data_IF_903989942430
#
_entry.id   IF_903989942430
#
_cell.length_a   1.000
_cell.length_b   1.000
_cell.length_c   1.000
_cell.angle_alpha   90.00
_cell.angle_beta   90.00
_cell.angle_gamma   90.00
#
_symmetry.space_group_name_H-M   'P 1'
#
loop_
_entity.id
_entity.type
_entity.pdbx_description
1 polymer ?
#
# COMPACT_ATOMS: atom_id res chain seq x y z
N UNK A 1 11.93 -19.38 -43.85
CA UNK A 1 10.87 -18.74 -43.33
C UNK A 1 11.14 -18.08 -42.79
N UNK A 2 11.23 -19.14 -41.30
CA UNK A 2 11.21 -18.96 -39.95
C UNK A 2 12.75 -18.18 -39.21
N UNK A 3 13.88 -18.30 -40.31
CA UNK A 3 15.13 -17.54 -40.11
C UNK A 3 14.92 -16.35 -40.11
N UNK A 4 13.83 -15.77 -41.60
CA UNK A 4 13.51 -14.14 -41.48
C UNK A 4 12.65 -13.70 -40.48
N UNK A 5 11.80 -14.69 -40.12
CA UNK A 5 10.79 -14.12 -39.04
C UNK A 5 11.35 -13.93 -38.10
N UNK A 6 12.72 -14.66 -37.12
CA UNK A 6 13.42 -14.80 -36.23
C UNK A 6 14.29 -12.93 -36.68
N UNK A 7 14.59 -12.90 -37.76
CA UNK A 7 15.26 -11.47 -37.82
C UNK A 7 14.21 -10.54 -37.71
N UNK A 8 13.14 -10.27 -37.86
CA UNK A 8 12.58 -9.23 -37.94
C UNK A 8 12.20 -9.41 -36.31
N UNK A 9 11.94 -9.90 -35.32
CA UNK A 9 12.00 -9.76 -34.03
C UNK A 9 13.23 -9.25 -33.43
N UNK A 10 14.01 -9.88 -34.13
CA UNK A 10 15.69 -9.16 -33.65
C UNK A 10 15.47 -8.01 -33.91
N UNK A 11 15.34 -7.44 -35.06
CA UNK A 11 15.24 -5.82 -35.44
C UNK A 11 13.87 -4.92 -34.82
N UNK A 12 13.08 -5.56 -34.18
CA UNK A 12 12.45 -4.59 -32.85
C UNK A 12 10.96 -5.24 -33.43
N UNK A 13 10.86 -5.95 -34.91
CA UNK A 13 9.45 -5.77 -35.55
C UNK A 13 8.62 -6.90 -34.77
N UNK A 14 8.19 -6.99 -33.68
CA UNK A 14 7.58 -8.22 -33.24
C UNK A 14 5.86 -7.64 -33.29
N UNK A 15 5.48 -8.48 -33.43
CA UNK A 15 3.61 -8.97 -32.90
C UNK A 15 3.14 -10.30 -31.87
N UNK A 16 2.24 -10.53 -31.49
CA UNK A 16 1.60 -11.10 -30.66
C UNK A 16 1.83 -12.60 -30.79
N UNK A 17 2.35 -13.01 -31.81
CA UNK A 17 2.79 -14.58 -32.62
C UNK A 17 4.61 -14.44 -31.98
N UNK A 18 5.21 -13.64 -31.70
CA UNK A 18 6.64 -13.57 -31.75
C UNK A 18 6.84 -14.36 -30.98
N UNK A 19 6.31 -14.70 -29.73
CA UNK A 19 6.35 -15.62 -28.30
C UNK A 19 6.56 -17.21 -28.85
N UNK A 20 5.52 -17.62 -29.08
CA UNK A 20 5.08 -18.97 -30.02
C UNK A 20 5.92 -19.12 -30.84
N UNK A 21 6.72 -18.71 -31.56
CA UNK A 21 8.12 -18.54 -32.39
C UNK A 21 9.19 -18.98 -32.23
N UNK A 22 9.47 -18.23 -31.01
CA UNK A 22 10.46 -18.57 -29.69
C UNK A 22 10.42 -19.96 -29.13
N UNK A 23 9.49 -20.05 -28.54
CA UNK A 23 8.36 -21.35 -28.27
C UNK A 23 8.60 -23.04 -29.13
N UNK A 24 8.50 -22.61 -30.26
CA UNK A 24 8.73 -23.09 -31.41
C UNK A 24 9.71 -23.85 -31.87
N UNK A 25 10.53 -23.04 -31.84
CA UNK A 25 12.28 -22.94 -32.03
C UNK A 25 13.11 -23.77 -31.03
N UNK A 26 12.92 -23.39 -29.39
CA UNK A 26 13.64 -23.72 -28.37
C UNK A 26 12.92 -24.84 -28.33
N UNK A 27 11.79 -25.65 -28.76
CA UNK A 27 10.87 -26.96 -28.57
C UNK A 27 11.47 -27.89 -29.45
N UNK A 28 11.95 -27.33 -30.67
CA UNK A 28 12.74 -27.96 -31.58
C UNK A 28 14.16 -28.32 -31.61
N UNK A 29 15.03 -27.57 -31.16
CA UNK A 29 16.15 -27.50 -31.21
C UNK A 29 16.66 -28.17 -29.75
N UNK A 30 16.18 -28.14 -28.66
CA UNK A 30 16.70 -28.71 -27.58
C UNK A 30 15.86 -30.18 -27.06
N UNK A 31 14.60 -30.58 -28.39
CA UNK A 31 13.88 -31.53 -28.24
C UNK A 31 12.54 -31.70 -27.04
N UNK A 32 12.71 -30.64 -26.38
CA UNK A 32 12.62 -31.11 -25.15
C UNK A 32 11.18 -29.59 -24.93
N UNK A 33 10.38 -29.85 -24.05
CA UNK A 33 9.30 -28.87 -23.78
C UNK A 33 9.93 -27.66 -23.18
N UNK A 34 9.27 -26.46 -23.62
CA UNK A 34 9.80 -24.97 -22.61
C UNK A 34 9.14 -24.91 -21.60
N UNK A 35 9.85 -24.40 -20.49
CA UNK A 35 9.33 -23.85 -19.20
C UNK A 35 9.50 -22.33 -19.44
N UNK A 36 8.84 -21.69 -18.99
CA UNK A 36 8.49 -20.09 -19.24
C UNK A 36 8.38 -19.52 -17.90
N UNK A 37 9.41 -18.54 -17.90
CA UNK A 37 9.66 -17.74 -16.48
C UNK A 37 9.39 -16.15 -17.25
N UNK A 38 8.32 -15.33 -16.46
CA UNK A 38 8.38 -14.52 -16.63
C UNK A 38 8.17 -13.28 -15.26
N UNK A 39 9.28 -12.82 -15.09
CA UNK A 39 9.40 -11.57 -13.78
C UNK A 39 8.83 -10.56 -14.02
N UNK A 40 8.78 -10.16 -13.04
CA UNK A 40 8.12 -8.62 -12.75
C UNK A 40 6.55 -7.90 -14.32
N UNK A 41 6.00 -9.08 -14.11
CA UNK A 41 5.18 -9.05 -15.41
C UNK A 41 4.38 -7.95 -15.51
N UNK A 42 3.90 -7.41 -14.13
CA UNK A 42 3.51 -6.09 -14.00
C UNK A 42 3.84 -4.73 -14.34
N UNK A 43 5.33 -4.90 -14.91
CA UNK A 43 6.25 -3.91 -15.04
C UNK A 43 5.52 -3.01 -16.31
N UNK A 44 5.37 -3.29 -17.22
CA UNK A 44 4.62 -2.55 -18.34
C UNK A 44 3.23 -1.50 -17.81
N UNK A 45 2.43 -1.90 -16.71
CA UNK A 45 1.55 -1.48 -16.24
C UNK A 45 1.81 -0.64 -16.21
N UNK A 46 3.08 -0.45 -15.13
CA UNK A 46 3.47 0.51 -13.83
C UNK A 46 3.78 1.69 -15.08
N UNK A 47 4.85 1.42 -15.57
CA UNK A 47 5.12 2.25 -17.34
C UNK A 47 3.78 2.71 -17.94
N UNK A 48 3.15 2.28 -18.05
CA UNK A 48 1.69 2.60 -18.85
C UNK A 48 1.14 4.19 -17.79
N UNK A 49 1.15 3.55 -16.28
CA UNK A 49 0.36 4.48 -15.36
C UNK A 49 1.29 5.80 -15.17
N UNK A 50 2.44 5.52 -15.24
CA UNK A 50 3.47 6.85 -15.58
C UNK A 50 3.81 7.44 -16.55
N UNK A 51 3.15 7.32 -17.45
CA UNK A 51 3.04 7.74 -19.19
C UNK A 51 4.62 7.48 -19.60
N UNK A 52 5.18 6.31 -19.49
CA UNK A 52 6.52 5.90 -19.68
C UNK A 52 6.06 5.42 -21.34
N UNK A 53 4.95 4.60 -20.85
CA UNK A 53 4.22 3.35 -21.92
C UNK A 53 3.03 3.79 -22.78
N UNK A 54 3.32 3.72 -23.65
CA UNK A 54 1.68 3.60 -24.49
C UNK A 54 1.10 2.36 -24.16
N UNK A 55 -0.22 2.59 -24.54
CA UNK A 55 -1.22 1.58 -24.57
C UNK A 55 -1.21 0.43 -25.02
N UNK A 56 0.21 0.80 -26.83
CA UNK A 56 0.07 -0.02 -27.92
C UNK A 56 1.05 -1.64 -27.56
N UNK A 57 2.14 -0.51 -26.35
CA UNK A 57 2.73 -1.61 -25.38
C UNK A 57 2.42 -2.75 -24.54
N UNK A 58 1.33 -2.07 -24.02
CA UNK A 58 0.64 -3.05 -22.75
C UNK A 58 -0.11 -4.09 -24.14
N UNK A 59 -1.13 -3.78 -25.21
CA UNK A 59 -1.69 -4.54 -25.90
C UNK A 59 -0.76 -5.71 -26.74
N UNK A 60 0.09 -5.44 -26.62
CA UNK A 60 1.13 -6.29 -27.56
C UNK A 60 1.92 -7.22 -26.21
N UNK A 61 2.39 -6.52 -25.38
CA UNK A 61 2.91 -7.67 -23.97
C UNK A 61 2.05 -8.26 -23.22
N UNK A 62 0.51 -8.20 -23.67
CA UNK A 62 -0.17 -8.97 -22.62
C UNK A 62 -0.76 -9.71 -23.68
N UNK A 63 -0.91 -9.59 -25.00
CA UNK A 63 -1.86 -9.87 -26.50
C UNK A 63 -0.54 -11.33 -26.58
N UNK A 64 0.38 -11.16 -26.29
CA UNK A 64 1.91 -12.45 -26.63
C UNK A 64 1.15 -13.50 -25.50
N UNK A 65 0.62 -13.16 -24.53
CA UNK A 65 0.63 -14.32 -23.40
C UNK A 65 -1.19 -15.00 -23.94
N UNK A 66 -2.03 -13.79 -24.01
CA UNK A 66 -3.36 -14.45 -24.87
C UNK A 66 -2.95 -15.55 -25.95
N UNK A 67 -2.34 -14.66 -26.72
CA UNK A 67 -1.82 -15.62 -28.04
C UNK A 67 -1.32 -16.88 -27.82
N UNK A 68 -0.56 -17.28 -26.46
CA UNK A 68 0.34 -18.12 -26.59
C UNK A 68 -0.75 -19.15 -25.73
N UNK A 69 -2.36 -18.64 -25.06
CA UNK A 69 -2.91 -19.56 -24.96
C UNK A 69 -4.04 -20.37 -26.16
N UNK A 70 -4.43 -19.44 -26.85
CA UNK A 70 -5.41 -19.64 -28.10
C UNK A 70 -4.36 -20.70 -29.54
N UNK A 71 -3.21 -20.71 -29.02
CA UNK A 71 -2.35 -21.53 -29.79
C UNK A 71 -2.27 -22.83 -29.38
N UNK A 72 -3.03 -24.06 -29.80
CA UNK A 72 -2.99 -25.30 -29.25
C UNK A 72 -1.56 -25.87 -29.40
N UNK A 73 -1.03 -25.73 -30.60
CA UNK A 73 0.16 -26.07 -31.42
C UNK A 73 1.22 -25.59 -30.36
N UNK A 74 1.33 -24.67 -30.39
CA UNK A 74 2.24 -24.27 -29.47
C UNK A 74 2.11 -24.42 -27.82
N UNK A 75 1.04 -24.92 -27.23
CA UNK A 75 0.91 -25.29 -25.87
C UNK A 75 1.18 -26.49 -25.54
N UNK A 76 0.98 -27.29 -26.20
CA UNK A 76 1.42 -28.63 -26.09
C UNK A 76 3.19 -28.80 -26.16
N UNK A 77 4.15 -27.64 -26.68
CA UNK A 77 5.47 -27.52 -26.29
C UNK A 77 6.00 -26.89 -25.43
N UNK A 78 4.94 -26.31 -24.63
CA UNK A 78 5.05 -25.73 -22.97
C UNK A 78 4.82 -26.52 -22.01
N UNK A 79 5.83 -26.87 -21.05
CA UNK A 79 5.77 -27.72 -19.84
C UNK A 79 5.16 -26.86 -18.70
N UNK A 80 5.09 -25.54 -18.37
CA UNK A 80 4.78 -24.66 -17.48
C UNK A 80 5.12 -23.12 -17.80
N UNK A 81 4.12 -22.39 -17.71
CA UNK A 81 4.49 -20.87 -17.65
C UNK A 81 4.10 -20.30 -15.78
N UNK A 82 5.13 -19.31 -15.46
CA UNK A 82 5.09 -18.88 -14.38
C UNK A 82 5.53 -17.62 -14.30
N UNK A 83 4.31 -16.75 -13.59
CA UNK A 83 4.48 -15.16 -13.77
C UNK A 83 5.03 -15.08 -12.26
N UNK A 84 5.87 -14.27 -12.17
CA UNK A 84 5.90 -13.80 -10.88
C UNK A 84 5.76 -11.97 -10.63
N UNK A 85 5.55 -11.51 -9.76
CA UNK A 85 5.04 -10.02 -9.77
C UNK A 85 4.51 -9.26 -8.30
N UNK A 86 4.10 -8.62 -8.42
CA UNK A 86 3.84 -7.94 -6.93
C UNK A 86 2.08 -7.75 -7.12
N UNK A 87 1.42 -7.28 -8.11
CA UNK A 87 0.43 -7.55 -8.18
C UNK A 87 -0.02 -8.32 -9.24
N UNK A 88 -1.58 -8.61 -8.48
CA UNK A 88 -2.45 -9.43 -9.21
C UNK A 88 -3.27 -9.13 -10.02
N UNK A 89 -3.25 -9.64 -11.06
CA UNK A 89 -3.97 -9.01 -13.12
C UNK A 89 -5.28 -9.88 -12.99
N UNK A 90 -5.65 -10.63 -12.68
CA UNK A 90 -6.32 -12.04 -12.99
C UNK A 90 -7.97 -11.60 -13.44
N UNK A 91 -8.82 -11.07 -12.63
CA UNK A 91 -9.93 -11.27 -13.09
C UNK A 91 -10.60 -9.78 -14.02
N UNK A 92 -9.96 -8.61 -13.66
CA UNK A 92 -10.48 -7.72 -14.29
C UNK A 92 -9.46 -7.10 -15.49
N UNK A 93 -8.51 -7.74 -15.37
CA UNK A 93 -7.08 -7.16 -15.92
C UNK A 93 -6.72 -7.81 -17.20
N UNK A 94 -5.88 -7.29 -17.68
CA UNK A 94 -5.19 -7.59 -19.34
C UNK A 94 -5.08 -9.19 -19.67
N UNK A 95 -5.09 -10.16 -17.99
CA UNK A 95 -4.99 -11.50 -18.48
C UNK A 95 -6.90 -12.29 -17.48
N UNK A 96 -7.05 -11.52 -18.19
CA UNK A 96 -8.61 -11.92 -17.96
C UNK A 96 -9.36 -12.98 -19.02
N UNK A 97 -8.62 -12.94 -20.36
CA UNK A 97 -8.80 -14.03 -21.12
C UNK A 97 -7.84 -15.39 -20.73
N UNK A 98 -7.24 -15.27 -19.54
CA UNK A 98 -6.28 -16.24 -19.13
C UNK A 98 -6.99 -16.71 -17.97
N UNK A 99 -7.47 -17.71 -18.45
CA UNK A 99 -9.11 -18.57 -17.40
C UNK A 99 -8.24 -19.68 -16.35
N UNK A 100 -7.10 -20.20 -17.14
CA UNK A 100 -6.21 -21.37 -16.52
C UNK A 100 -5.21 -20.74 -15.35
N UNK A 101 -5.46 -19.45 -14.86
CA UNK A 101 -3.92 -19.19 -14.21
C UNK A 101 -4.47 -19.66 -12.98
N UNK A 102 -3.59 -20.32 -12.01
CA UNK A 102 -3.50 -20.74 -10.41
C UNK A 102 -2.76 -19.27 -10.17
N UNK A 103 -3.18 -18.83 -8.95
CA UNK A 103 -2.35 -17.60 -8.15
C UNK A 103 -2.26 -18.36 -6.98
N UNK A 104 -0.74 -18.27 -6.45
CA UNK A 104 -0.26 -18.15 -5.36
C UNK A 104 0.11 -16.99 -4.58
N UNK A 105 -0.75 -16.25 -3.87
CA UNK A 105 -1.00 -14.79 -3.31
C UNK A 105 -0.51 -14.96 -1.49
N UNK A 106 0.75 -14.14 -0.82
CA UNK A 106 0.56 -13.87 0.43
C UNK A 106 -0.20 -14.27 0.97
N UNK A 107 -1.52 -13.59 1.24
CA UNK A 107 -2.83 -13.24 2.07
C UNK A 107 -3.33 -14.95 1.57
N UNK A 108 -3.76 -15.69 0.56
CA UNK A 108 -4.37 -17.17 0.50
C UNK A 108 -3.43 -18.10 -0.04
N UNK A 109 -2.20 -18.10 0.09
CA UNK A 109 -1.57 -19.63 0.04
C UNK A 109 -0.83 -19.60 1.11
N UNK A 110 -1.05 -21.63 1.31
CA UNK A 110 -0.64 -21.55 2.19
C UNK A 110 0.60 -22.83 2.17
N UNK A 111 0.50 -22.91 0.57
CA UNK A 111 1.91 -24.07 0.27
C UNK A 111 3.06 -23.45 -0.11
N UNK A 112 3.27 -22.49 -0.72
CA UNK A 112 4.51 -21.55 -0.61
C UNK A 112 4.94 -20.80 0.20
N UNK A 113 4.03 -20.14 1.67
CA UNK A 113 4.12 -19.18 2.41
C UNK A 113 5.66 -19.36 3.12
N UNK A 114 5.59 -20.33 3.43
CA UNK A 114 6.87 -20.50 4.43
C UNK A 114 8.62 -20.50 3.55
N UNK A 115 8.18 -20.57 2.33
CA UNK A 115 9.40 -20.46 1.24
C UNK A 115 10.16 -19.06 0.82
N UNK A 116 9.49 -17.85 1.28
CA UNK A 116 9.06 -16.45 1.07
C UNK A 116 10.37 -15.83 1.89
N UNK A 117 10.96 -16.77 2.71
CA UNK A 117 11.61 -15.93 4.09
C UNK A 117 12.54 -17.03 4.63
N UNK A 118 13.23 -16.57 5.86
CA UNK A 118 13.83 -17.28 6.69
C UNK A 118 13.01 -17.56 8.01
N UNK A 119 12.37 -18.38 8.73
CA UNK A 119 12.14 -18.81 9.62
C UNK A 119 12.75 -18.28 10.66
N UNK A 120 12.10 -17.70 11.91
CA UNK A 120 13.01 -18.20 13.31
C UNK A 120 13.22 -19.35 14.04
N UNK A 121 13.29 -20.19 13.36
CA UNK A 121 13.65 -21.50 13.69
C UNK A 121 14.83 -21.81 13.19
N UNK A 122 14.57 -21.90 11.90
CA UNK A 122 15.78 -21.91 11.21
C UNK A 122 17.04 -20.60 11.35
N UNK A 123 16.64 -19.09 11.61
CA UNK A 123 17.38 -18.25 11.90
C UNK A 123 18.44 -18.99 13.39
N UNK A 124 17.82 -19.15 13.97
CA UNK A 124 17.98 -19.51 15.77
C UNK A 124 19.01 -20.55 15.34
N UNK A 125 18.41 -22.14 14.59
CA UNK A 125 19.83 -23.06 14.16
C UNK A 125 21.07 -22.78 13.69
N UNK A 126 20.79 -22.06 12.74
CA UNK A 126 22.27 -21.47 11.94
C UNK A 126 22.92 -20.22 13.00
N UNK A 127 22.39 -19.14 13.68
CA UNK A 127 23.58 -18.57 14.20
C UNK A 127 24.00 -19.47 15.70
N UNK A 128 23.05 -20.27 16.06
CA UNK A 128 23.72 -21.18 17.34
C UNK A 128 24.33 -21.84 16.58
N UNK A 129 24.54 -22.55 15.62
CA UNK A 129 25.67 -23.41 15.07
C UNK A 129 26.90 -22.23 14.63
N UNK A 130 26.93 -21.16 14.10
CA UNK A 130 28.06 -20.00 13.77
C UNK A 130 28.67 -19.44 14.77
N UNK A 131 27.76 -19.29 15.91
CA UNK A 131 28.27 -19.06 17.32
C UNK A 131 28.92 -20.14 18.23
N UNK A 132 28.98 -21.22 17.59
CA UNK A 132 29.44 -22.78 18.55
C UNK A 132 28.90 -23.27 19.58
N UNK A 133 27.48 -23.22 19.70
CA UNK A 133 26.93 -22.82 20.87
C UNK A 133 26.51 -22.23 21.87
N UNK A 134 27.06 -20.65 21.36
CA UNK A 134 26.81 -19.60 22.46
C UNK A 134 25.17 -19.35 22.56
N UNK A 135 25.08 -18.57 23.62
CA UNK A 135 23.79 -17.93 23.82
C UNK A 135 23.29 -17.08 22.72
N UNK A 136 22.33 -16.83 21.83
CA UNK A 136 22.04 -16.09 20.66
C UNK A 136 21.46 -15.07 21.25
N UNK A 137 20.33 -15.07 22.29
CA UNK A 137 19.27 -14.35 22.75
C UNK A 137 19.05 -13.10 22.41
N UNK A 138 20.29 -12.24 22.62
CA UNK A 138 20.41 -10.73 22.34
C UNK A 138 20.53 -10.58 20.67
N UNK A 139 21.17 -11.44 19.92
CA UNK A 139 21.94 -11.52 18.49
C UNK A 139 20.32 -11.62 17.78
N UNK A 140 19.27 -12.38 17.71
CA UNK A 140 18.56 -13.09 17.98
C UNK A 140 16.88 -12.15 17.91
N UNK A 141 16.78 -11.40 19.39
CA UNK A 141 15.81 -10.39 19.62
C UNK A 141 16.18 -8.84 18.44
N UNK A 142 17.66 -8.88 18.49
CA UNK A 142 18.02 -7.76 17.74
C UNK A 142 17.33 -7.70 16.23
N UNK A 143 18.10 -8.83 15.99
CA UNK A 143 17.46 -9.32 14.24
C UNK A 143 15.91 -9.68 13.98
N UNK A 144 15.36 -9.87 15.17
CA UNK A 144 13.94 -9.89 15.46
C UNK A 144 13.42 -8.45 14.52
N UNK A 145 13.50 -7.14 15.62
CA UNK A 145 13.58 -5.90 15.20
C UNK A 145 13.68 -5.26 14.66
N UNK A 146 14.67 -5.85 13.45
CA UNK A 146 15.64 -5.36 12.32
C UNK A 146 15.14 -5.49 11.00
N UNK A 147 14.40 -6.79 11.04
CA UNK A 147 13.77 -7.94 10.04
C UNK A 147 13.40 -8.88 10.03
N UNK A 148 12.11 -8.82 11.00
CA UNK A 148 11.31 -10.05 10.79
C UNK A 148 10.02 -9.54 10.79
N UNK A 149 8.95 -9.44 10.96
CA UNK A 149 7.75 -8.97 11.13
C UNK A 149 6.61 -9.25 10.06
N UNK A 150 7.20 -10.35 8.99
CA UNK A 150 6.22 -11.13 7.82
C UNK A 150 5.59 -11.99 8.18
N UNK A 151 4.41 -11.45 7.99
CA UNK A 151 2.95 -12.64 8.31
C UNK A 151 2.37 -13.14 7.51
N UNK A 152 2.64 -14.49 7.08
CA UNK A 152 2.03 -15.08 5.73
C UNK A 152 0.88 -16.46 6.15
N UNK A 153 -0.02 -15.53 5.69
CA UNK A 153 -1.53 -16.85 5.81
C UNK A 153 -1.78 -16.99 7.36
N UNK A 154 -1.54 -16.18 8.40
CA UNK A 154 -1.79 -16.39 9.82
C UNK A 154 -0.90 -17.33 10.05
N UNK A 155 0.17 -18.28 9.68
CA UNK A 155 1.16 -18.71 10.10
C UNK A 155 1.85 -18.30 11.50
N UNK A 156 2.03 -19.32 12.48
CA UNK A 156 2.80 -18.92 13.94
C UNK A 156 4.18 -18.17 13.38
N UNK A 157 4.44 -18.12 12.40
CA UNK A 157 6.08 -18.25 12.26
C UNK A 157 6.23 -16.59 11.16
N UNK A 158 6.47 -15.55 11.90
CA UNK A 158 7.16 -14.25 11.37
C UNK A 158 8.42 -14.66 10.76
N UNK A 159 8.34 -14.44 9.30
CA UNK A 159 9.49 -14.36 8.19
C UNK A 159 10.42 -13.48 8.97
N UNK A 160 11.83 -13.63 8.16
CA UNK A 160 12.81 -12.53 8.42
C UNK A 160 13.13 -12.57 6.87
N UNK A 161 13.44 -11.25 6.29
CA UNK A 161 13.92 -11.21 5.19
C UNK A 161 15.26 -11.42 4.58
N UNK A 162 15.25 -11.89 3.52
CA UNK A 162 16.81 -12.82 3.24
C UNK A 162 17.52 -12.43 2.88
N UNK A 163 17.15 -11.20 2.20
CA UNK A 163 18.44 -10.08 1.80
C UNK A 163 19.00 -9.31 2.68
N UNK A 164 18.57 -8.52 3.62
CA UNK A 164 19.01 -8.05 4.64
C UNK A 164 19.46 -8.74 6.05
N UNK A 165 19.36 -9.76 5.99
CA UNK A 165 19.82 -11.02 6.84
C UNK A 165 21.15 -11.38 6.17
N UNK A 166 21.42 -11.86 5.10
CA UNK A 166 22.69 -11.98 4.08
C UNK A 166 23.28 -10.71 4.20
N UNK A 167 22.85 -9.34 4.04
CA UNK A 167 23.91 -8.59 3.77
C UNK A 167 24.60 -8.30 5.86
N UNK A 168 23.41 -9.08 6.82
CA UNK A 168 23.77 -8.93 7.99
C UNK A 168 24.98 -8.97 8.34
N UNK A 169 24.82 -10.82 7.91
CA UNK A 169 25.71 -11.78 8.17
C UNK A 169 27.04 -11.65 6.92
N UNK A 170 27.00 -10.56 6.03
CA UNK A 170 28.28 -10.11 5.14
C UNK A 170 29.07 -9.00 5.92
N UNK A 171 28.35 -8.59 6.58
CA UNK A 171 29.15 -7.18 6.81
C UNK A 171 29.21 -7.00 8.47
N UNK A 172 28.69 -7.61 9.45
CA UNK A 172 28.30 -7.96 10.68
C UNK A 172 27.89 -7.03 11.57
N UNK A 173 26.73 -6.41 11.06
CA UNK A 173 26.09 -5.23 11.69
C UNK A 173 24.63 -5.09 11.15
N UNK A 174 23.41 -4.67 11.97
CA UNK A 174 22.07 -4.13 11.10
C UNK A 174 22.37 -2.99 10.53
N UNK A 175 21.87 -2.86 9.37
CA UNK A 175 21.49 -1.77 8.09
C UNK A 175 20.62 -1.28 7.84
N UNK A 176 20.03 -0.47 6.90
CA UNK A 176 19.01 -0.48 6.01
C UNK A 176 19.30 -0.97 4.57
N UNK A 177 19.44 -2.29 4.70
CA UNK A 177 19.60 -3.04 3.66
C UNK A 177 18.61 -3.35 2.33
N UNK A 178 17.63 -3.31 2.41
CA UNK A 178 16.31 -4.06 1.81
C UNK A 178 15.95 -2.45 1.09
N UNK A 179 15.36 -1.77 1.96
CA UNK A 179 14.92 -0.16 1.35
C UNK A 179 16.02 0.46 0.40
N UNK A 180 17.63 0.10 1.00
CA UNK A 180 18.52 1.03 0.15
C UNK A 180 18.12 0.36 -1.64
N UNK A 181 18.07 -0.55 -2.16
CA UNK A 181 17.47 -1.25 -3.19
C UNK A 181 16.70 -0.70 -4.10
N UNK A 182 15.51 0.23 -3.31
CA UNK A 182 14.71 1.42 -4.00
C UNK A 182 13.50 1.21 -4.68
N UNK A 183 12.49 0.23 -3.81
CA UNK A 183 11.38 -0.18 -4.62
C UNK A 183 10.52 0.92 -4.49
N UNK A 184 10.63 1.53 -3.34
CA UNK A 184 9.31 2.53 -2.31
C UNK A 184 9.26 3.41 -3.46
N UNK A 185 10.17 3.99 -4.40
CA UNK A 185 10.08 5.41 -5.37
C UNK A 185 9.06 4.72 -6.00
N UNK A 186 8.87 3.68 -6.81
CA UNK A 186 7.71 3.46 -7.77
C UNK A 186 6.72 3.46 -7.15
N UNK A 187 6.12 2.82 -6.19
CA UNK A 187 5.01 3.30 -5.18
C UNK A 187 4.51 4.75 -4.45
N UNK A 188 5.50 5.88 -4.26
CA UNK A 188 5.58 6.87 -4.38
C UNK A 188 4.46 7.53 -5.73
N UNK A 189 5.07 7.41 -6.61
CA UNK A 189 4.60 7.45 -8.04
C UNK A 189 2.86 6.89 -7.97
N UNK A 190 2.07 6.02 -7.41
CA UNK A 190 0.73 5.87 -7.40
C UNK A 190 0.20 6.66 -6.66
N UNK A 191 0.76 7.73 -5.75
CA UNK A 191 0.10 8.33 -4.73
C UNK A 191 0.72 9.82 -4.61
N UNK A 192 -0.07 10.75 -3.81
CA UNK A 192 0.27 12.13 -4.29
C UNK A 192 -0.17 12.79 -2.85
N UNK A 193 0.05 14.52 -2.91
CA UNK A 193 -0.42 14.84 -1.39
C UNK A 193 -1.55 15.11 -1.21
N UNK A 194 -2.61 14.93 -2.94
CA UNK A 194 -4.10 15.47 -2.73
C UNK A 194 -4.65 14.15 -2.28
N UNK A 195 -3.88 12.99 -1.77
CA UNK A 195 -4.27 11.64 -1.11
C UNK A 195 -4.33 11.66 0.37
N UNK A 196 -4.93 12.96 0.55
CA UNK A 196 -5.21 12.54 2.62
C UNK A 196 -5.73 11.00 3.21
N UNK A 197 -6.77 10.52 2.29
CA UNK A 197 -6.96 9.26 2.75
C UNK A 197 -5.78 8.51 3.50
N UNK A 198 -4.96 8.29 2.17
CA UNK A 198 -3.57 7.85 2.31
C UNK A 198 -2.36 7.91 3.33
N UNK A 199 -2.04 9.57 3.14
CA UNK A 199 -1.17 10.68 4.64
C UNK A 199 -1.26 9.76 5.51
N UNK A 200 -3.34 9.57 5.79
CA UNK A 200 -3.88 9.87 7.45
C UNK A 200 -3.92 8.05 7.74
N UNK A 201 -3.43 7.42 7.38
CA UNK A 201 -3.29 6.12 6.99
C UNK A 201 -1.64 5.84 7.46
N UNK A 202 -0.63 6.26 7.27
CA UNK A 202 0.63 6.34 7.08
C UNK A 202 0.97 6.94 8.20
N UNK A 203 0.37 8.01 8.49
CA UNK A 203 0.61 8.19 10.01
C UNK A 203 -0.15 7.85 11.08
N UNK A 204 -1.01 6.96 10.62
CA UNK A 204 -1.30 6.11 11.85
C UNK A 204 -0.12 4.70 11.81
N UNK A 205 0.12 4.50 10.95
CA UNK A 205 1.08 3.41 10.58
C UNK A 205 2.47 3.74 11.06
N UNK A 206 2.96 4.79 10.60
CA UNK A 206 4.20 5.23 11.74
C UNK A 206 4.23 5.18 12.83
N UNK A 207 3.24 5.92 13.43
CA UNK A 207 2.89 5.81 15.13
C UNK A 207 2.31 4.51 15.77
N UNK A 208 2.35 3.21 14.85
CA UNK A 208 2.68 1.82 15.60
C UNK A 208 1.07 1.60 15.27
N UNK A 209 0.41 2.35 14.62
CA UNK A 209 -1.15 1.76 14.65
C UNK A 209 -1.57 0.35 13.55
N UNK A 210 -2.56 -0.03 13.27
CA UNK A 210 -2.96 -0.64 12.41
C UNK A 210 -3.93 0.26 11.27
N UNK A 211 -3.82 -0.37 10.08
CA UNK A 211 -5.13 0.12 9.20
C UNK A 211 -5.49 -0.85 9.11
N UNK A 212 -7.02 -0.57 8.31
CA UNK A 212 -7.88 -1.65 7.68
C UNK A 212 -7.84 -1.89 6.34
N UNK A 213 -7.38 -2.51 5.18
CA UNK A 213 -7.75 -2.16 4.15
C UNK A 213 -8.50 -3.70 3.34
N UNK A 214 -9.45 -3.86 2.40
CA UNK A 214 -10.05 -4.35 1.61
C UNK A 214 -8.91 -4.29 0.37
N UNK A 215 -8.22 -5.61 0.14
CA UNK A 215 -7.78 -5.60 -1.45
C UNK A 215 -8.71 -5.98 -2.88
N UNK A 216 -9.13 -5.55 -3.75
CA UNK A 216 -9.78 -5.96 -4.94
C UNK A 216 -8.65 -7.01 -5.37
N UNK A 217 -9.44 -8.36 -5.85
CA UNK A 217 -8.55 -9.00 -7.11
C UNK A 217 -9.01 -8.96 -8.49
N UNK A 218 -8.85 -7.45 -8.81
CA UNK A 218 -8.80 -6.72 -10.13
C UNK A 218 -9.02 -5.30 -9.89
N UNK A 219 -7.52 -5.08 -11.07
CA UNK A 219 -7.54 -3.62 -10.82
C UNK A 219 -8.06 -3.17 -12.39
N UNK A 220 -9.40 -1.57 -12.37
CA UNK A 220 -9.41 -1.57 -13.37
C UNK A 220 -8.35 -0.53 -14.04
N UNK A 221 -7.92 -0.78 -14.96
CA UNK A 221 -7.11 0.40 -15.72
C UNK A 221 -7.82 1.54 -16.28
N UNK A 222 -9.05 1.27 -16.25
CA UNK A 222 -9.30 3.15 -16.82
C UNK A 222 -9.29 3.80 -15.78
N UNK A 223 -9.48 3.20 -14.27
CA UNK A 223 -9.54 4.08 -13.22
C UNK A 223 -8.21 4.73 -12.39
N UNK A 224 -7.33 3.85 -13.22
CA UNK A 224 -6.26 4.56 -12.51
C UNK A 224 -5.07 5.96 -13.45
N UNK A 225 -5.82 6.13 -14.79
CA UNK A 225 -5.94 8.18 -14.90
C UNK A 225 -6.03 8.77 -14.46
N UNK A 226 -6.92 8.21 -13.18
CA UNK A 226 -7.74 9.42 -12.51
C UNK A 226 -6.77 9.63 -10.88
N UNK A 227 -6.21 10.89 -11.40
CA UNK A 227 -5.86 11.46 -9.32
C UNK A 227 -6.62 10.92 -8.84
N UNK A 228 -5.53 9.94 -7.56
CA UNK A 228 -5.78 9.74 -6.27
C UNK A 228 -7.50 8.93 -6.34
N UNK A 229 -7.51 8.40 -7.40
CA UNK A 229 -8.60 7.99 -7.31
C UNK A 229 -8.89 6.40 -6.40
N UNK A 230 -9.92 5.90 -6.12
CA UNK A 230 -10.38 4.65 -5.13
C UNK A 230 -10.07 3.31 -5.26
N UNK A 231 -9.03 3.08 -7.03
CA UNK A 231 -8.25 2.09 -7.85
C UNK A 231 -6.99 2.48 -7.53
N UNK A 232 -6.39 3.48 -7.65
CA UNK A 232 -4.86 3.65 -7.19
C UNK A 232 -4.74 3.94 -6.16
N UNK A 233 -5.54 4.39 -4.97
CA UNK A 233 -4.96 4.53 -3.96
C UNK A 233 -5.21 2.59 -3.31
N UNK A 234 -5.82 1.93 -4.20
CA UNK A 234 -6.17 0.27 -3.55
C UNK A 234 -4.82 -0.31 -3.95
N UNK A 235 -4.37 -0.02 -5.49
CA UNK A 235 -3.15 -0.55 -5.74
C UNK A 235 -2.13 -0.44 -4.80
N UNK A 236 -1.99 0.91 -4.40
CA UNK A 236 -0.64 1.27 -3.51
C UNK A 236 -0.84 0.82 -2.20
N UNK A 237 -1.96 0.46 -1.82
CA UNK A 237 -2.35 -0.54 -0.96
C UNK A 237 -1.68 -1.88 -1.03
N UNK A 238 -1.96 -2.77 -2.14
CA UNK A 238 -1.79 -3.66 -2.51
C UNK A 238 -0.12 -4.41 -2.64
N UNK A 239 0.11 -2.98 -3.06
CA UNK A 239 1.83 -3.12 -3.62
C UNK A 239 2.56 -2.87 -2.23
N UNK A 240 2.35 -1.91 -1.28
CA UNK A 240 2.64 -1.95 -0.16
C UNK A 240 2.97 -3.13 0.85
N UNK A 241 1.60 -3.98 0.56
CA UNK A 241 1.57 -5.07 1.16
C UNK A 241 2.54 -6.02 0.64
N UNK A 242 2.31 -6.56 -0.98
CA UNK A 242 2.58 -7.45 -1.52
C UNK A 242 4.19 -7.30 -2.14
N UNK A 243 5.08 -6.32 -2.34
CA UNK A 243 6.25 -6.16 -1.66
C UNK A 243 6.91 -5.93 -0.54
N UNK A 244 6.48 -6.70 0.93
CA UNK A 244 6.78 -6.06 1.88
C UNK A 244 7.10 -4.89 2.71
N UNK A 245 6.60 -3.85 2.83
CA UNK A 245 6.19 -2.90 2.94
C UNK A 245 5.18 -2.62 3.97
N UNK A 246 4.32 -3.35 4.10
CA UNK A 246 3.45 -3.92 5.00
C UNK A 246 3.33 -5.64 5.40
N UNK A 247 2.89 -5.61 6.74
CA UNK A 247 2.76 -7.33 6.80
C UNK A 247 1.29 -7.32 7.67
N UNK A 248 0.87 -8.03 7.15
CA UNK A 248 -0.60 -8.33 7.60
C UNK A 248 -1.31 -9.62 7.90
N UNK A 249 -2.50 -9.87 8.03
CA UNK A 249 -3.09 -11.04 8.41
C UNK A 249 -4.99 -11.12 8.38
N UNK A 250 -5.43 -11.68 7.72
CA UNK A 250 -7.26 -11.55 7.39
C UNK A 250 -7.28 -11.84 9.11
N UNK A 251 -8.20 -11.17 9.46
CA UNK A 251 -9.25 -11.19 10.71
C UNK A 251 -10.00 -11.78 11.44
N UNK A 252 -9.85 -13.72 10.51
CA UNK A 252 -9.98 -14.70 11.66
C UNK A 252 -9.40 -15.64 12.67
N UNK A 253 -8.17 -14.14 13.00
CA UNK A 253 -7.44 -14.82 14.12
C UNK A 253 -7.30 -13.01 15.36
N UNK A 254 -8.14 -14.08 16.39
CA UNK A 254 -8.10 -13.50 17.62
C UNK A 254 -6.65 -13.40 18.34
N UNK A 255 -5.92 -12.31 18.15
CA UNK A 255 -4.95 -11.93 18.67
C UNK A 255 -4.90 -10.50 19.41
N UNK A 256 -5.47 -10.82 20.75
CA UNK A 256 -5.78 -9.67 21.54
C UNK A 256 -7.10 -8.96 21.61
N UNK A 257 -7.68 -8.69 22.61
CA UNK A 257 -9.44 -8.73 23.02
C UNK A 257 -9.88 -7.23 23.07
N UNK A 258 -11.51 -7.38 22.26
CA UNK A 258 -12.33 -6.29 22.24
C UNK A 258 -12.51 -6.38 20.43
N UNK A 259 -13.44 -7.06 20.00
CA UNK A 259 -14.88 -7.01 19.27
C UNK A 259 -15.18 -8.01 18.24
N UNK A 260 -16.44 -8.73 18.65
CA UNK A 260 -17.22 -9.37 18.10
C UNK A 260 -17.06 -9.53 16.69
N UNK A 261 -16.64 -10.65 16.10
CA UNK A 261 -16.49 -10.41 14.51
C UNK A 261 -17.97 -10.48 13.25
N UNK A 262 -18.20 -8.89 12.64
CA UNK A 262 -19.21 -9.19 12.06
C UNK A 262 -19.26 -9.86 10.65
N UNK A 263 -20.17 -10.86 10.55
CA UNK A 263 -20.32 -11.64 8.97
C UNK A 263 -19.76 -11.29 7.55
N UNK A 264 -19.79 -9.86 8.11
CA UNK A 264 -18.91 -9.32 6.56
C UNK A 264 -17.57 -8.91 6.32
N UNK A 265 -16.92 -9.15 7.22
CA UNK A 265 -15.30 -8.56 7.60
C UNK A 265 -14.27 -9.83 6.76
N UNK A 266 -14.81 -10.59 5.91
CA UNK A 266 -14.12 -11.78 5.62
C UNK A 266 -12.58 -11.30 4.42
N UNK A 267 -13.30 -10.58 4.09
CA UNK A 267 -11.90 -10.05 2.87
C UNK A 267 -11.08 -8.72 3.76
N UNK A 268 -11.14 -8.35 5.09
CA UNK A 268 -10.25 -7.30 5.57
C UNK A 268 -8.89 -7.66 6.12
N UNK A 269 -7.69 -7.27 5.53
CA UNK A 269 -6.83 -7.20 6.32
C UNK A 269 -6.21 -6.04 7.34
N UNK A 270 -5.75 -6.51 8.12
CA UNK A 270 -5.38 -5.52 9.07
C UNK A 270 -3.44 -5.39 8.74
N UNK A 271 -3.10 -4.17 8.43
CA UNK A 271 -1.86 -4.04 7.76
C UNK A 271 -1.06 -3.19 8.95
N UNK A 272 0.30 -3.25 9.24
CA UNK A 272 1.06 -3.47 9.82
C UNK A 272 2.58 -2.88 9.42
N UNK A 273 3.23 -1.89 9.47
CA UNK A 273 4.47 -1.86 9.85
C UNK A 273 5.42 -3.19 10.48
N UNK A 274 6.50 -4.13 9.22
CA UNK A 274 6.81 -5.29 9.79
C UNK A 274 8.18 -4.80 11.12
N UNK A 275 8.93 -4.08 10.69
CA UNK A 275 9.93 -3.67 11.56
C UNK A 275 10.76 -2.21 11.59
N UNK A 276 11.76 -2.23 11.91
CA UNK A 276 12.50 -1.30 11.79
C UNK A 276 12.68 -0.51 10.80
N UNK A 277 13.94 -1.63 9.99
CA UNK A 277 14.16 -1.43 8.99
C UNK A 277 12.77 -0.50 7.90
N UNK A 278 12.28 -1.34 7.96
CA UNK A 278 10.94 -0.64 6.74
C UNK A 278 10.10 0.53 7.04
N UNK A 279 9.82 0.41 8.73
CA UNK A 279 9.92 1.42 9.03
C UNK A 279 10.71 3.37 8.66
N UNK A 280 11.40 2.74 8.14
CA UNK A 280 12.45 3.91 8.00
C UNK A 280 11.86 4.46 6.92
N UNK A 281 11.67 3.33 5.68
CA UNK A 281 11.19 3.96 4.60
C UNK A 281 10.36 4.69 4.03
N UNK A 282 8.70 3.69 5.06
CA UNK A 282 7.23 4.73 5.29
C UNK A 282 7.49 6.04 5.39
N UNK A 283 8.84 6.20 6.59
CA UNK A 283 8.79 7.92 7.25
C UNK A 283 9.12 8.24 5.93
N UNK A 284 10.32 8.05 5.35
CA UNK A 284 11.04 8.56 3.84
C UNK A 284 9.94 8.95 2.81
N UNK A 285 8.52 8.06 2.71
CA UNK A 285 8.17 8.63 1.79
C UNK A 285 6.70 9.23 2.50
N UNK A 286 6.34 9.12 3.61
CA UNK A 286 5.77 10.68 4.20
C UNK A 286 6.44 11.70 4.25
N UNK A 287 7.98 11.82 4.27
CA UNK A 287 8.28 13.05 4.16
C UNK A 287 8.17 14.08 3.07
N UNK A 288 8.63 12.96 1.93
CA UNK A 288 8.80 13.13 0.29
C UNK A 288 7.27 13.79 0.24
N UNK A 289 6.17 12.96 0.18
CA UNK A 289 4.77 13.26 0.20
C UNK A 289 4.36 14.64 0.54
N UNK A 290 4.59 14.48 2.02
CA UNK A 290 4.93 16.81 2.62
C UNK A 290 5.70 17.32 2.06
N UNK A 291 6.84 17.09 1.35
CA UNK A 291 7.40 17.95 0.89
C UNK A 291 7.66 18.64 -0.60
N UNK A 292 6.30 18.18 -1.31
CA UNK A 292 5.66 18.26 -2.58
C UNK A 292 5.38 19.92 -2.85
N UNK A 293 6.07 20.65 -3.41
CA UNK A 293 5.53 22.53 -3.51
C UNK A 293 4.09 22.68 -3.37
N UNK A 294 3.05 21.61 -3.61
CA UNK A 294 1.39 22.32 -3.76
C UNK A 294 0.85 21.44 -2.43
N UNK A 295 1.79 21.26 -1.28
CA UNK A 295 1.30 21.07 -0.08
C UNK A 295 1.07 22.86 0.94
N UNK A 296 0.99 23.77 0.28
CA UNK A 296 0.76 24.91 0.74
C UNK A 296 -0.95 24.65 0.30
N UNK A 297 -1.91 23.64 0.58
CA UNK A 297 -3.41 23.53 0.80
C UNK A 297 -3.71 24.79 1.42
N UNK A 298 -3.66 25.63 1.03
CA UNK A 298 -4.59 26.78 1.68
C UNK A 298 -5.85 26.89 1.57
N UNK A 299 -6.44 26.72 2.68
CA UNK A 299 -8.07 26.97 2.38
C UNK A 299 -8.32 28.05 3.25
N UNK A 300 -9.43 28.77 2.54
CA UNK A 300 -9.95 29.50 3.36
C UNK A 300 -10.97 29.07 4.57
N UNK A 301 -11.04 29.67 5.71
CA UNK A 301 -11.79 29.22 7.09
C UNK A 301 -12.73 30.38 6.89
N UNK A 302 -13.75 29.96 7.12
CA UNK A 302 -14.99 30.97 6.97
C UNK A 302 -15.39 30.59 8.75
N UNK A 303 -15.42 31.60 9.60
CA UNK A 303 -15.24 31.87 10.67
C UNK A 303 -16.17 32.65 11.18
N UNK A 304 -17.67 32.11 11.55
CA UNK A 304 -18.95 32.37 12.18
C UNK A 304 -18.43 32.89 13.92
N UNK A 305 -18.50 34.50 14.01
CA UNK A 305 -18.74 34.35 15.67
C UNK A 305 -19.74 34.98 16.36
N UNK A 306 -21.14 34.05 16.80
CA UNK A 306 -22.14 34.79 17.35
C UNK A 306 -22.34 35.27 19.07
N UNK A 307 -22.32 35.91 18.99
CA UNK A 307 -22.76 36.98 20.79
C UNK A 307 -24.11 37.66 20.77
N UNK A 308 -24.87 37.22 21.52
CA UNK A 308 -25.95 38.22 22.22
C UNK A 308 -27.20 38.74 20.78
N UNK A 309 -27.21 37.52 19.89
CA UNK A 309 -27.76 37.60 18.65
C UNK A 309 -26.64 38.93 17.16
N UNK A 310 -25.71 38.83 17.54
CA UNK A 310 -25.06 39.70 16.30
C UNK A 310 -24.00 38.49 16.41
N UNK A 311 -24.15 38.50 14.89
CA UNK A 311 -22.98 37.49 13.96
C UNK A 311 -21.95 38.84 13.24
N UNK A 312 -20.73 37.92 13.43
CA UNK A 312 -19.53 38.34 12.87
C UNK A 312 -19.04 36.99 11.68
N UNK A 313 -18.45 37.84 10.32
CA UNK A 313 -17.70 36.53 9.50
C UNK A 313 -16.28 36.93 9.67
N UNK A 314 -15.35 35.85 9.83
CA UNK A 314 -14.04 36.21 9.46
C UNK A 314 -13.87 35.15 8.22
N UNK A 315 -12.61 35.82 7.89
CA UNK A 315 -11.80 34.55 6.54
C UNK A 315 -10.21 34.90 6.81
N UNK A 316 -10.09 33.35 6.88
CA UNK A 316 -8.83 32.95 6.73
C UNK A 316 -7.86 31.80 6.66
N UNK A 317 -7.34 32.44 5.57
CA UNK A 317 -6.61 31.21 4.79
C UNK A 317 -5.41 30.83 5.77
N UNK A 318 -5.58 29.80 5.55
CA UNK A 318 -5.04 28.62 6.61
C UNK A 318 -3.91 27.41 5.81
N UNK A 319 -3.19 26.60 6.36
CA UNK A 319 -2.31 25.79 5.88
C UNK A 319 -3.03 24.34 6.23
N UNK A 320 -4.04 23.85 5.55
CA UNK A 320 -4.33 22.14 6.31
C UNK A 320 -3.45 22.01 7.14
N UNK A 321 -2.42 21.62 6.73
CA UNK A 321 -1.09 20.54 7.36
C UNK A 321 -1.28 21.12 8.88
N UNK A 322 -1.50 22.12 9.30
CA UNK A 322 -1.12 22.59 10.57
C UNK A 322 -2.74 22.99 11.18
N UNK A 323 -3.92 22.75 10.85
CA UNK A 323 -5.26 22.49 10.86
C UNK A 323 -5.66 22.57 12.83
N UNK A 324 -4.95 21.41 13.35
CA UNK A 324 -5.44 21.40 14.53
C UNK A 324 -4.60 22.71 15.80
N UNK A 325 -3.15 22.63 15.21
CA UNK A 325 -2.37 23.64 15.82
C UNK A 325 -2.62 25.01 15.87
N UNK A 326 -3.27 25.37 14.64
CA UNK A 326 -4.08 26.80 13.96
C UNK A 326 -5.52 26.85 14.77
N UNK A 327 -6.37 25.82 14.98
CA UNK A 327 -7.67 26.10 15.75
C UNK A 327 -7.12 26.37 17.46
N UNK A 328 -6.07 25.91 17.66
CA UNK A 328 -5.97 25.98 19.46
C UNK A 328 -5.42 27.18 19.30
N UNK A 329 -4.67 27.42 18.73
CA UNK A 329 -3.86 29.04 18.59
C UNK A 329 -4.75 30.16 18.75
N UNK A 330 -5.71 29.61 17.68
CA UNK A 330 -6.95 30.95 17.57
C UNK A 330 -7.88 31.11 18.77
N UNK A 331 -8.67 29.74 19.13
CA UNK A 331 -9.13 29.50 20.46
C UNK A 331 -8.58 30.33 21.37
N UNK A 332 -7.21 29.85 21.76
CA UNK A 332 -6.33 30.73 23.01
C UNK A 332 -5.64 32.11 22.23
N UNK A 333 -5.96 32.70 21.37
CA UNK A 333 -6.19 34.50 21.02
C UNK A 333 -7.63 34.82 21.58
N UNK A 334 -8.51 34.02 21.06
CA UNK A 334 -9.84 34.59 21.84
C UNK A 334 -9.89 34.43 23.08
N UNK A 335 -9.72 33.77 23.93
CA UNK A 335 -9.68 33.58 25.10
C UNK A 335 -8.72 34.55 25.78
N UNK A 336 -7.51 35.25 25.10
CA UNK A 336 -6.64 36.21 26.23
C UNK A 336 -7.46 37.11 25.96
N UNK A 337 -8.45 37.20 24.62
CA UNK A 337 -9.23 38.61 24.14
C UNK A 337 -10.39 38.57 24.81
N UNK A 338 -10.68 37.78 25.87
CA UNK A 338 -12.18 37.51 26.69
C UNK A 338 -13.33 37.14 25.99
N UNK A 339 -13.11 36.16 25.35
CA UNK A 339 -13.78 35.88 24.04
C UNK A 339 -14.72 34.41 24.32
N UNK A 340 -14.19 33.94 25.72
CA UNK A 340 -14.24 32.32 26.11
C UNK A 340 -15.73 32.29 26.79
N UNK A 341 -16.46 32.66 26.71
CA UNK A 341 -17.86 31.82 27.73
C UNK A 341 -19.15 32.30 26.65
N UNK A 342 -19.31 33.33 25.87
CA UNK A 342 -20.36 33.90 25.71
C UNK A 342 -20.89 33.92 24.09
N UNK A 343 -19.65 33.59 23.74
CA UNK A 343 -19.62 33.78 21.85
C UNK A 343 -19.88 31.92 21.29
N UNK A 344 -20.74 31.51 20.34
CA UNK A 344 -20.59 30.28 19.60
C UNK A 344 -19.75 30.58 18.58
N UNK A 345 -19.00 30.00 17.90
CA UNK A 345 -18.14 29.52 16.65
C UNK A 345 -17.97 28.47 16.01
N UNK A 346 -18.31 28.68 14.52
CA UNK A 346 -18.82 27.50 13.59
C UNK A 346 -17.73 28.20 12.59
N UNK A 347 -16.80 27.06 12.31
CA UNK A 347 -15.70 26.82 11.32
C UNK A 347 -16.56 26.18 9.89
N UNK A 348 -16.11 27.12 8.69
CA UNK A 348 -16.91 26.63 7.53
C UNK A 348 -15.40 26.49 6.53
N UNK A 349 -15.21 24.98 6.14
CA UNK A 349 -13.72 25.09 4.94
C UNK A 349 -14.87 24.71 3.31
N UNK A 350 -14.44 25.60 2.74
CA UNK A 350 -15.06 24.88 1.47
C UNK A 350 -14.77 24.49 0.50
N UNK A 351 -13.00 24.02 0.39
CA UNK A 351 -12.28 23.20 0.25
C UNK A 351 -13.01 21.77 -0.02
N UNK A 352 -12.61 21.35 1.78
CA UNK A 352 -13.30 19.95 2.31
C UNK A 352 -14.31 19.76 2.36
N UNK A 353 -15.42 20.79 2.35
CA UNK A 353 -16.97 20.27 1.71
C UNK A 353 -16.97 19.87 0.57
N UNK A 354 -16.51 20.58 -0.24
CA UNK A 354 -16.38 19.89 -1.58
C UNK A 354 -15.68 18.79 -1.89
N UNK A 355 -14.23 18.14 -1.30
CA UNK A 355 -14.01 17.23 -0.64
C UNK A 355 -14.83 16.26 -0.31
N UNK A 356 -15.52 16.21 0.56
CA UNK A 356 -16.29 15.55 1.41
C UNK A 356 -17.27 15.06 0.87
N UNK A 357 -18.08 16.31 -0.48
CA UNK A 357 -19.50 15.62 -1.02
C UNK A 357 -19.32 14.70 -1.91
N UNK A 358 -18.17 14.56 -2.42
CA UNK A 358 -17.59 12.74 -3.41
C UNK A 358 -17.33 11.78 -2.68
N UNK A 359 -17.19 11.94 -1.19
CA UNK A 359 -16.63 10.56 -0.49
C UNK A 359 -17.26 10.09 1.01
N UNK A 360 -19.14 10.56 1.08
CA UNK A 360 -19.64 10.34 2.50
C UNK A 360 -19.64 9.12 3.33
N UNK A 361 -18.38 8.26 3.09
CA UNK A 361 -18.29 7.08 4.09
C UNK A 361 -16.71 7.42 4.63
N UNK A 362 -15.55 8.46 3.87
CA UNK A 362 -14.55 8.18 4.34
C UNK A 362 -14.58 9.26 5.33
N UNK A 363 -15.31 10.67 5.34
CA UNK A 363 -14.90 11.25 6.26
C UNK A 363 -15.75 11.08 7.52
N UNK A 364 -16.81 10.47 7.56
CA UNK A 364 -16.48 10.29 9.12
C UNK A 364 -15.95 9.55 10.29
N UNK A 365 -15.09 8.87 9.43
CA UNK A 365 -14.11 7.96 10.28
C UNK A 365 -12.50 8.51 10.64
N UNK A 366 -11.65 9.56 9.43
CA UNK A 366 -11.34 10.16 9.45
C UNK A 366 -11.36 11.61 10.46
N UNK A 367 -12.49 12.33 10.62
CA UNK A 367 -12.65 13.24 10.76
C UNK A 367 -14.21 13.28 11.60
N UNK A 368 -14.34 12.82 13.24
CA UNK A 368 -16.14 12.02 13.56
C UNK A 368 -16.51 12.99 13.51
N UNK A 369 -16.59 14.10 13.68
CA UNK A 369 -17.06 15.55 14.20
C UNK A 369 -17.09 17.01 12.86
N UNK A 370 -17.00 16.34 11.46
CA UNK A 370 -17.47 17.21 10.42
C UNK A 370 -19.06 17.31 10.27
N UNK A 371 -19.68 16.46 10.38
CA UNK A 371 -21.55 16.94 10.69
C UNK A 371 -21.78 17.95 11.36
N UNK A 372 -22.09 19.11 11.60
CA UNK A 372 -22.93 19.79 12.61
C UNK A 372 -22.21 19.35 14.11
N UNK A 373 -21.34 20.07 14.43
CA UNK A 373 -21.24 20.32 16.01
C UNK A 373 -21.85 21.36 16.11
N UNK A 374 -22.88 21.72 16.46
CA UNK A 374 -23.40 22.54 17.59
C UNK A 374 -23.04 22.11 18.61
N UNK A 375 -21.98 22.62 19.09
CA UNK A 375 -21.63 22.61 20.47
C UNK A 375 -22.55 23.25 21.63
N UNK A 376 -23.51 22.30 21.86
CA UNK A 376 -24.49 23.33 23.06
C UNK A 376 -23.66 22.76 24.31
N UNK A 377 -23.53 23.53 25.17
CA UNK A 377 -22.61 23.60 26.43
C UNK A 377 -23.67 23.80 27.22
N UNK A 378 -24.08 22.66 27.75
CA UNK A 378 -25.07 22.16 29.03
C UNK A 378 -24.15 22.33 30.24
N UNK A 379 -24.01 23.23 30.64
CA UNK A 379 -23.27 22.96 32.56
C UNK A 379 -24.76 22.85 33.34
N UNK A 380 -24.61 21.32 33.63
CA UNK A 380 -25.68 20.81 34.92
C UNK A 380 -24.19 20.44 36.12
N UNK A 381 -23.76 21.19 36.86
CA UNK A 381 -22.96 20.60 38.24
C UNK A 381 -23.87 20.99 39.05
N UNK A 382 -24.02 19.86 39.13
CA UNK A 382 -25.00 19.12 40.63
C UNK A 382 -24.21 19.06 42.08
N UNK A 383 -23.67 20.17 42.74
CA UNK A 383 -23.54 19.79 44.36
C UNK A 383 -23.58 21.12 44.95
N UNK A 384 -24.15 21.10 46.23
CA UNK A 384 -24.47 22.43 47.04
C UNK A 384 -22.92 22.35 47.70
N UNK A 385 -22.85 23.90 48.38
CA UNK A 385 -23.06 24.37 49.80
C UNK A 385 -22.25 25.38 50.11
N UNK A 386 -23.10 26.18 51.12
CA UNK A 386 -22.45 27.70 51.60
C UNK A 386 -21.54 28.79 51.37
N UNK A 387 -21.85 29.77 50.95
CA UNK A 387 -22.62 30.85 52.15
C UNK A 387 -23.21 31.97 51.83
#
# INVERSE_FOLDING_TARGET
MEKSQFKKILSGNCDESSLSLLIGLLYRHFNSKVVLLIDEYETPVLAHINSTFSKEVLDLFFGMFIFLKNDEFILEKIQTVLFSGVILLKDKGYLSGMNNLVAYSLDKDNYFSEDFGVTENELCQFLTTLRHGEDVSLELTKLKSWYNGYDVNNTPKFLFNVWSLSCYFSFGRTDYYWIKTGSIDELAMLINSSCVDVIGDLELLINGKEIRKKFSSSVDYKALSLECSREKTSLFWQMMYYAGYLTGSNSKTKLFHLEQPNENDDDVIRLRIPNFEVKSAVCELMERLQRHPNLILNETVFIVLTFKGATHAIYQTIELTNYYKWINCFEEELECKGVDEKYSIKYYFPKLEQYCSFTKSACKTVFPTFTNKEFKFVIENKMETDK
#
